data_IF_726881124434
#
_entry.id   IF_726881124434
#
_cell.length_a   1.000
_cell.length_b   1.000
_cell.length_c   1.000
_cell.angle_alpha   90.00
_cell.angle_beta   90.00
_cell.angle_gamma   90.00
#
_symmetry.space_group_name_H-M   'P 1'
#
loop_
_entity.id
_entity.type
_entity.pdbx_description
1 polymer ?
#
# COMPACT_ATOMS: atom_id res chain seq x y z
N UNK A 1 80.85 23.63 23.13
CA UNK A 1 80.69 22.60 22.99
C UNK A 1 79.25 21.72 23.23
N UNK A 2 78.25 22.05 22.00
CA UNK A 2 77.19 21.77 22.43
C UNK A 2 76.83 20.43 22.89
N UNK A 3 75.59 20.49 23.17
CA UNK A 3 74.81 19.12 23.92
C UNK A 3 73.63 19.11 22.99
N UNK A 4 73.83 17.69 22.30
CA UNK A 4 73.32 16.86 21.43
C UNK A 4 71.79 16.98 22.22
N UNK A 5 70.83 17.60 21.46
CA UNK A 5 69.17 17.54 22.14
C UNK A 5 68.99 16.12 21.03
N UNK A 6 67.99 14.90 21.90
CA UNK A 6 67.67 14.01 21.18
C UNK A 6 65.89 14.30 20.89
N UNK A 7 66.13 14.47 19.42
CA UNK A 7 64.66 14.56 19.04
C UNK A 7 63.80 13.24 18.84
N UNK A 8 62.76 13.03 19.97
CA UNK A 8 61.92 12.51 20.36
C UNK A 8 60.90 12.47 19.15
N UNK A 9 60.97 11.52 17.86
CA UNK A 9 59.51 11.39 16.78
C UNK A 9 58.54 10.88 17.62
N UNK A 10 57.64 11.73 18.76
CA UNK A 10 56.35 11.10 19.09
C UNK A 10 55.38 10.99 17.71
N UNK A 11 55.18 9.53 17.44
CA UNK A 11 54.53 9.14 16.00
C UNK A 11 53.22 9.30 16.74
N UNK A 12 52.41 10.28 16.50
CA UNK A 12 51.19 10.66 17.03
C UNK A 12 50.23 8.96 15.97
N UNK A 13 49.83 8.36 16.45
CA UNK A 13 48.96 7.12 15.62
C UNK A 13 48.04 7.24 15.68
N UNK A 14 47.16 8.46 15.20
CA UNK A 14 45.11 8.74 14.94
C UNK A 14 44.80 7.46 15.25
N UNK A 15 44.38 6.71 16.31
CA UNK A 15 43.03 5.94 16.62
C UNK A 15 42.10 6.30 15.98
N UNK A 16 42.02 6.72 14.91
CA UNK A 16 40.45 7.07 14.52
C UNK A 16 39.60 5.77 15.05
N UNK A 17 38.42 6.48 15.71
CA UNK A 17 37.33 5.30 16.47
C UNK A 17 36.74 4.77 15.10
N UNK A 18 37.13 3.52 15.10
CA UNK A 18 36.04 2.04 13.91
C UNK A 18 34.60 3.02 14.47
N UNK A 19 34.07 3.83 14.10
CA UNK A 19 32.58 4.42 13.61
C UNK A 19 32.23 3.21 13.21
N UNK A 20 31.69 2.17 13.96
CA UNK A 20 30.78 0.89 13.47
C UNK A 20 29.66 1.32 13.44
N UNK A 21 29.14 1.29 11.92
CA UNK A 21 28.37 1.80 11.72
C UNK A 21 26.96 1.73 12.21
N UNK A 22 26.45 2.09 12.34
CA UNK A 22 24.93 1.61 13.10
C UNK A 22 23.87 0.63 12.18
N UNK A 23 23.98 -0.78 13.26
CA UNK A 23 22.90 -1.56 12.22
C UNK A 23 21.49 -1.02 11.96
N UNK A 24 21.05 -1.71 10.35
CA UNK A 24 19.61 -1.14 10.22
C UNK A 24 18.91 -2.47 10.72
N UNK A 25 18.04 -1.83 11.96
CA UNK A 25 17.02 -2.79 12.14
C UNK A 25 15.96 -3.14 11.18
N UNK A 26 15.82 -4.21 10.87
CA UNK A 26 14.66 -4.93 10.06
C UNK A 26 13.01 -4.93 10.89
N UNK A 27 11.98 -4.22 10.69
CA UNK A 27 10.49 -5.15 11.08
C UNK A 27 10.26 -6.21 10.20
N UNK A 28 9.72 -7.09 11.01
CA UNK A 28 9.30 -8.50 10.39
C UNK A 28 8.06 -8.85 10.74
N UNK A 29 7.44 -9.39 9.79
CA UNK A 29 5.64 -9.68 10.70
C UNK A 29 5.48 -11.38 10.10
N UNK A 30 6.36 -12.55 9.89
CA UNK A 30 6.40 -13.81 9.78
C UNK A 30 7.22 -14.31 10.16
N UNK A 31 7.23 -15.40 10.34
CA UNK A 31 8.86 -16.47 11.18
C UNK A 31 9.44 -16.31 9.79
N UNK A 32 8.65 -16.60 8.40
CA UNK A 32 8.92 -16.98 7.49
C UNK A 32 9.68 -15.92 7.04
N UNK A 33 9.56 -14.54 7.06
CA UNK A 33 9.80 -13.09 6.59
C UNK A 33 10.93 -13.11 7.53
N UNK A 34 10.93 -13.70 8.80
CA UNK A 34 12.10 -13.42 9.58
C UNK A 34 13.53 -14.31 9.01
N UNK A 35 12.96 -15.41 9.08
CA UNK A 35 13.64 -16.15 8.76
C UNK A 35 14.94 -15.57 7.07
N UNK A 36 14.09 -15.67 6.41
CA UNK A 36 14.68 -14.28 4.90
C UNK A 36 15.29 -13.49 5.78
N UNK A 37 15.20 -12.38 6.69
CA UNK A 37 15.50 -11.46 6.84
C UNK A 37 17.15 -12.09 7.59
N UNK A 38 17.27 -12.84 8.16
CA UNK A 38 17.82 -13.69 8.78
C UNK A 38 19.23 -14.22 7.38
N UNK A 39 18.62 -14.86 6.71
CA UNK A 39 19.34 -15.27 5.75
C UNK A 39 20.46 -13.89 4.70
N UNK A 40 19.74 -12.70 4.23
CA UNK A 40 19.89 -11.54 3.96
C UNK A 40 20.55 -11.43 4.73
N UNK A 41 21.01 -10.77 6.08
CA UNK A 41 22.04 -10.68 6.82
C UNK A 41 23.26 -11.27 7.28
N UNK A 42 23.08 -12.68 7.19
CA UNK A 42 24.12 -13.28 6.81
C UNK A 42 24.82 -13.68 5.28
N UNK A 43 24.21 -13.30 4.35
CA UNK A 43 24.80 -13.47 3.21
C UNK A 43 25.59 -11.98 2.45
N UNK A 44 24.48 -11.02 3.46
CA UNK A 44 24.91 -9.74 3.44
C UNK A 44 26.69 -9.69 3.86
N UNK A 45 26.50 -10.37 5.51
CA UNK A 45 28.19 -10.33 5.90
C UNK A 45 28.81 -11.20 5.32
N UNK A 46 28.74 -12.68 4.63
CA UNK A 46 29.53 -12.92 3.84
C UNK A 46 30.38 -12.41 2.49
N UNK A 47 29.18 -11.65 1.82
CA UNK A 47 29.95 -11.19 0.64
C UNK A 47 30.40 -9.44 1.26
N UNK A 48 30.89 -9.00 2.43
CA UNK A 48 31.25 -7.84 3.00
C UNK A 48 30.73 -6.59 2.40
N UNK A 49 29.24 -6.68 2.30
CA UNK A 49 28.00 -5.52 1.80
C UNK A 49 28.69 -5.09 3.45
N UNK A 50 29.06 -3.64 2.92
CA UNK A 50 29.12 -2.65 3.88
C UNK A 50 27.87 -2.10 5.00
N UNK A 51 27.81 -2.62 6.16
CA UNK A 51 26.63 -2.34 6.55
C UNK A 51 26.31 -3.92 7.82
N UNK A 52 25.31 -3.67 8.20
CA UNK A 52 25.15 -4.82 9.53
C UNK A 52 22.97 -4.71 8.97
N UNK A 53 22.87 -5.57 9.09
CA UNK A 53 20.99 -6.03 9.51
C UNK A 53 20.76 -6.94 10.53
N UNK A 54 19.48 -6.27 11.31
CA UNK A 54 19.27 -7.19 12.28
C UNK A 54 17.81 -6.96 12.17
N UNK A 55 17.25 -8.35 12.66
CA UNK A 55 16.07 -8.51 12.23
C UNK A 55 15.26 -8.13 13.53
N UNK A 56 14.11 -7.41 13.54
CA UNK A 56 12.97 -7.32 14.27
C UNK A 56 11.55 -7.67 14.41
N UNK A 57 11.45 -8.42 15.67
CA UNK A 57 9.90 -9.51 14.82
C UNK A 57 8.68 -8.13 15.85
N UNK A 58 8.04 -8.09 14.62
CA UNK A 58 6.49 -7.40 14.92
C UNK A 58 4.99 -8.08 15.12
N UNK A 59 4.37 -7.74 16.19
CA UNK A 59 3.12 -8.56 15.79
C UNK A 59 2.20 -8.20 14.64
N UNK A 60 2.40 -7.09 14.17
CA UNK A 60 1.74 -6.91 12.87
C UNK A 60 2.22 -5.61 12.53
N UNK A 61 2.04 -4.70 11.46
CA UNK A 61 2.22 -3.71 10.68
C UNK A 61 1.88 -2.53 11.76
N UNK A 62 0.89 -2.24 12.12
CA UNK A 62 1.39 -0.90 13.44
C UNK A 62 2.03 -1.34 14.14
N UNK A 63 2.50 -2.43 14.74
CA UNK A 63 3.73 -2.59 15.92
C UNK A 63 4.27 -2.40 15.29
N UNK A 64 5.23 -2.57 13.87
CA UNK A 64 6.51 -2.07 13.61
C UNK A 64 6.36 -0.58 13.08
N UNK A 65 5.01 -0.06 13.05
CA UNK A 65 5.30 1.63 12.62
C UNK A 65 5.72 2.38 13.77
N UNK A 66 5.21 1.20 15.26
CA UNK A 66 5.37 1.76 16.55
C UNK A 66 6.55 1.42 16.89
N UNK A 67 7.66 0.58 16.25
CA UNK A 67 8.80 -0.04 16.65
C UNK A 67 9.56 0.49 16.13
N UNK A 68 9.07 1.51 14.49
CA UNK A 68 9.81 2.38 13.92
C UNK A 68 9.93 3.67 14.42
N UNK A 69 9.10 4.24 14.73
CA UNK A 69 8.61 5.27 15.63
C UNK A 69 9.31 5.56 16.83
N UNK A 70 9.73 4.53 17.46
CA UNK A 70 10.14 4.54 18.89
C UNK A 70 11.61 4.09 19.03
N UNK A 71 12.12 3.92 17.91
CA UNK A 71 13.96 3.82 17.90
C UNK A 71 14.07 1.96 17.83
N UNK A 72 13.17 1.17 18.13
CA UNK A 72 13.34 -0.17 18.04
C UNK A 72 13.50 -0.54 16.88
N UNK A 73 12.75 -0.19 15.58
CA UNK A 73 13.22 -0.93 14.54
C UNK A 73 13.79 0.40 13.46
N UNK A 74 14.55 0.23 12.49
CA UNK A 74 14.48 1.51 11.85
C UNK A 74 14.23 1.51 10.22
N UNK A 75 13.39 0.20 9.63
CA UNK A 75 12.81 0.06 8.55
C UNK A 75 11.89 -1.14 8.97
N UNK A 76 10.48 -1.17 7.76
CA UNK A 76 10.02 -1.89 7.66
C UNK A 76 9.40 -1.37 5.67
N UNK A 77 9.01 -2.69 5.05
CA UNK A 77 8.37 -2.44 3.89
C UNK A 77 6.63 -2.27 4.35
N UNK A 78 5.85 -1.49 3.48
CA UNK A 78 5.09 -1.14 4.02
C UNK A 78 3.51 -0.81 2.72
N UNK A 79 2.35 -1.43 2.45
CA UNK A 79 1.76 -0.80 1.58
C UNK A 79 1.14 0.17 1.60
N UNK A 80 0.51 0.43 0.33
CA UNK A 80 0.03 2.37 0.19
C UNK A 80 -0.79 2.44 1.38
N UNK A 81 -2.13 2.07 1.93
CA UNK A 81 -2.80 2.23 2.85
C UNK A 81 -1.76 2.54 4.07
N UNK A 82 -0.77 1.56 4.74
CA UNK A 82 -0.59 1.18 5.58
C UNK A 82 0.97 2.70 5.57
N UNK A 83 1.69 2.63 4.55
CA UNK A 83 2.25 4.34 4.09
C UNK A 83 1.82 5.40 4.33
N UNK A 84 0.24 5.10 4.05
CA UNK A 84 -0.70 6.70 4.41
C UNK A 84 -0.77 6.55 5.75
N UNK A 85 -1.36 5.49 6.59
CA UNK A 85 -1.26 5.73 8.42
C UNK A 85 0.35 6.26 8.90
N UNK A 86 1.25 5.49 8.39
CA UNK A 86 2.82 5.82 8.73
C UNK A 86 2.84 7.44 8.85
N UNK A 87 2.71 7.37 7.45
CA UNK A 87 3.12 9.09 7.58
C UNK A 87 2.28 10.25 8.05
N UNK A 88 0.91 9.82 8.28
CA UNK A 88 0.05 10.73 8.50
C UNK A 88 0.05 10.94 10.16
N UNK A 89 0.02 9.52 11.28
CA UNK A 89 -0.08 8.96 12.40
C UNK A 89 1.32 9.37 13.21
N UNK A 90 2.28 8.59 12.84
CA UNK A 90 3.39 8.45 13.20
C UNK A 90 4.40 9.60 12.71
N UNK A 91 4.18 10.32 11.44
CA UNK A 91 5.37 11.49 10.97
C UNK A 91 6.60 10.56 10.38
N UNK A 92 6.44 9.08 9.62
CA UNK A 92 6.94 8.53 8.96
C UNK A 92 7.80 8.77 7.76
N UNK A 93 8.82 8.51 7.44
CA UNK A 93 9.08 8.52 5.96
C UNK A 93 9.46 7.57 5.47
N UNK A 94 9.63 7.60 3.71
CA UNK A 94 9.90 6.62 2.55
C UNK A 94 11.59 7.03 2.68
N UNK A 95 12.33 5.52 2.58
CA UNK A 95 13.77 5.62 1.96
C UNK A 95 13.61 5.48 0.62
N UNK A 96 13.00 3.85 0.33
CA UNK A 96 12.88 3.39 -1.24
C UNK A 96 11.79 3.24 -1.21
N UNK A 97 11.20 2.87 -2.28
CA UNK A 97 10.30 2.09 -3.11
C UNK A 97 10.61 0.79 -4.38
N UNK A 98 9.34 0.32 -4.06
CA UNK A 98 9.18 -1.24 -5.06
C UNK A 98 8.88 -0.48 -6.35
N UNK A 99 9.47 -1.24 -7.37
CA UNK A 99 8.99 -0.81 -9.03
C UNK A 99 9.33 -2.30 -8.99
N UNK A 100 7.48 -2.73 -10.18
CA UNK A 100 7.41 -4.09 -10.54
C UNK A 100 7.79 -3.75 -12.40
N UNK A 101 7.81 -2.44 -12.93
CA UNK A 101 8.06 -2.00 -14.19
C UNK A 101 9.77 -1.91 -14.39
N UNK A 102 10.59 -1.46 -13.30
CA UNK A 102 11.64 -0.88 -13.37
C UNK A 102 11.82 0.63 -13.81
N UNK A 103 10.83 1.56 -14.13
CA UNK A 103 11.02 2.65 -14.52
C UNK A 103 10.22 3.46 -12.97
N UNK A 104 8.65 3.34 -12.54
CA UNK A 104 7.94 4.03 -12.01
C UNK A 104 7.65 3.23 -10.68
N UNK A 105 7.32 3.64 -9.70
CA UNK A 105 6.75 3.26 -8.27
C UNK A 105 5.08 2.70 -8.33
N UNK A 106 4.08 2.76 -9.34
CA UNK A 106 2.80 2.31 -9.73
C UNK A 106 3.10 0.98 -10.06
N UNK A 107 1.77 0.36 -9.12
CA UNK A 107 2.00 -0.97 -9.22
C UNK A 107 0.78 -1.44 -10.13
N UNK A 108 -0.34 -0.72 -10.06
CA UNK A 108 -1.54 -0.86 -10.83
C UNK A 108 -2.13 0.32 -11.18
N UNK A 109 -3.12 0.38 -11.77
CA UNK A 109 -4.56 0.97 -12.14
C UNK A 109 -5.65 0.65 -11.54
N UNK A 110 -6.71 1.17 -10.97
CA UNK A 110 -7.90 0.56 -10.00
C UNK A 110 -8.86 1.24 -11.49
N UNK A 111 -9.44 0.61 -12.23
CA UNK A 111 -10.31 0.93 -13.24
C UNK A 111 -12.26 0.59 -12.90
N UNK A 112 -13.59 1.35 -13.69
CA UNK A 112 -14.26 0.89 -13.61
C UNK A 112 -14.38 0.35 -14.86
N UNK A 113 -14.82 -1.08 -14.89
CA UNK A 113 -15.26 -1.39 -16.57
C UNK A 113 -17.10 -1.36 -16.56
N UNK A 114 -17.56 -1.69 -17.40
CA UNK A 114 -18.89 -1.79 -17.70
C UNK A 114 -18.76 -2.90 -19.20
N UNK A 115 -20.06 -2.99 -19.92
CA UNK A 115 -20.46 -3.81 -20.82
C UNK A 115 -20.57 -2.66 -21.68
N UNK A 116 -20.32 -2.65 -22.77
CA UNK A 116 -20.34 -1.45 -24.47
C UNK A 116 -22.05 -1.37 -24.11
N UNK A 117 -22.68 -2.62 -24.23
CA UNK A 117 -23.99 -2.37 -24.40
C UNK A 117 -24.74 -1.32 -23.76
N UNK A 118 -24.12 -1.12 -22.11
CA UNK A 118 -24.90 -0.04 -21.48
C UNK A 118 -24.46 1.33 -21.56
N UNK A 119 -24.46 1.67 -22.52
CA UNK A 119 -24.01 3.06 -23.58
C UNK A 119 -24.28 4.29 -22.63
N UNK A 120 -25.58 4.60 -21.72
CA UNK A 120 -25.69 5.30 -20.77
C UNK A 120 -25.08 5.67 -19.87
N UNK A 121 -24.68 4.29 -19.54
CA UNK A 121 -23.60 4.09 -18.21
C UNK A 121 -22.14 5.39 -18.10
N UNK A 122 -22.21 5.77 -17.28
CA UNK A 122 -21.00 6.99 -16.83
C UNK A 122 -20.65 6.93 -15.63
N UNK A 123 -19.80 7.45 -15.25
CA UNK A 123 -18.87 7.50 -13.65
C UNK A 123 -19.50 8.71 -13.04
N UNK A 124 -20.43 9.29 -13.58
CA UNK A 124 -21.01 10.71 -13.00
C UNK A 124 -22.46 10.23 -12.36
N UNK A 125 -22.80 9.65 -13.17
CA UNK A 125 -24.54 9.11 -12.83
C UNK A 125 -24.23 7.49 -12.35
N UNK A 126 -23.54 7.21 -11.00
CA UNK A 126 -23.73 5.83 -10.40
C UNK A 126 -25.20 5.26 -9.74
N UNK A 127 -25.85 6.15 -9.63
CA UNK A 127 -27.09 6.52 -8.59
C UNK A 127 -28.23 5.31 -9.41
N UNK A 128 -28.26 5.05 -8.49
CA UNK A 128 -29.22 3.31 -8.68
C UNK A 128 -28.77 2.17 -9.60
N UNK A 129 -27.78 2.50 -10.12
CA UNK A 129 -27.05 1.52 -10.78
C UNK A 129 -26.66 0.29 -10.24
N UNK A 130 -26.20 -1.21 -10.25
CA UNK A 130 -25.49 -2.13 -9.98
C UNK A 130 -24.05 -2.52 -10.06
N UNK A 131 -23.84 -2.72 -8.64
CA UNK A 131 -22.14 -2.65 -8.40
C UNK A 131 -21.53 -4.20 -8.11
N UNK A 132 -20.23 -3.94 -8.92
CA UNK A 132 -19.78 -5.33 -8.79
C UNK A 132 -18.44 -5.27 -8.25
N UNK A 133 -17.86 -5.84 -6.87
CA UNK A 133 -16.74 -5.56 -5.71
C UNK A 133 -16.12 -6.51 -5.57
N UNK A 134 -14.94 -6.33 -5.43
CA UNK A 134 -13.68 -7.58 -5.42
C UNK A 134 -14.27 -8.22 -3.70
N UNK A 135 -14.54 -7.00 -2.72
CA UNK A 135 -14.71 -7.54 -1.66
C UNK A 135 -14.76 -6.12 -0.80
N UNK A 136 -15.58 -5.86 0.62
CA UNK A 136 -15.41 -4.86 1.43
C UNK A 136 -14.21 -4.67 1.96
N UNK A 137 -13.38 -3.36 1.85
CA UNK A 137 -12.69 -3.01 2.50
C UNK A 137 -10.90 -3.36 1.76
N UNK A 138 -11.30 -3.74 0.45
CA UNK A 138 -10.06 -3.89 -0.81
C UNK A 138 -9.88 -2.19 -1.21
N UNK A 139 -8.68 -2.37 -1.21
CA UNK A 139 -8.39 -1.35 -1.88
C UNK A 139 -8.61 -0.96 -3.47
N UNK A 140 -9.02 -2.09 -4.41
CA UNK A 140 -9.49 -1.81 -5.61
C UNK A 140 -10.87 -1.76 -5.41
N UNK A 141 -11.38 -2.88 -4.79
CA UNK A 141 -13.08 -2.97 -4.69
C UNK A 141 -13.62 -1.51 -3.86
N UNK A 142 -13.06 -1.07 -3.07
CA UNK A 142 -13.58 -0.34 -1.73
C UNK A 142 -13.16 0.95 -1.79
N UNK A 143 -11.65 0.78 -1.16
CA UNK A 143 -11.22 2.03 -0.47
C UNK A 143 -10.84 3.07 -1.81
N UNK A 144 -10.62 2.66 -3.30
CA UNK A 144 -10.77 3.89 -4.18
C UNK A 144 -11.92 4.18 -5.08
N UNK A 145 -12.69 3.02 -5.09
CA UNK A 145 -14.52 3.10 -5.71
C UNK A 145 -15.27 4.00 -4.75
N UNK A 146 -15.15 4.06 -3.53
CA UNK A 146 -16.00 4.66 -2.34
C UNK A 146 -15.17 6.02 -2.17
N UNK A 147 -14.03 5.76 -2.63
CA UNK A 147 -13.45 7.47 -2.03
C UNK A 147 -13.35 8.15 -2.99
N UNK A 148 -14.03 7.73 -4.11
CA UNK A 148 -13.80 8.47 -5.33
C UNK A 148 -15.27 8.84 -5.68
N UNK A 149 -16.18 7.80 -5.53
CA UNK A 149 -17.58 8.76 -5.13
C UNK A 149 -17.68 10.02 -3.98
N UNK A 150 -17.23 9.37 -3.10
CA UNK A 150 -17.27 10.63 -1.61
C UNK A 150 -16.07 11.97 -1.96
N UNK A 151 -15.29 11.73 -2.36
CA UNK A 151 -14.77 12.94 -3.23
C UNK A 151 -15.29 13.82 -4.36
N UNK A 152 -16.04 12.90 -5.64
CA UNK A 152 -17.19 14.01 -6.22
C UNK A 152 -18.50 14.17 -6.22
N UNK A 153 -18.48 14.09 -4.92
CA UNK A 153 -20.05 14.38 -3.70
C UNK A 153 -21.12 13.72 -4.51
N UNK A 154 -20.63 12.58 -4.98
CA UNK A 154 -22.09 11.23 -5.36
C UNK A 154 -22.62 10.73 -4.31
N UNK A 155 -21.39 10.39 -3.16
CA UNK A 155 -22.25 10.29 -1.94
C UNK A 155 -22.02 11.08 -0.68
N UNK A 156 -22.35 11.22 0.58
CA UNK A 156 -22.00 11.37 1.25
C UNK A 156 -21.90 10.60 2.81
N UNK A 157 -20.91 10.90 3.56
CA UNK A 157 -20.82 9.67 4.97
C UNK A 157 -21.15 10.64 5.66
N UNK A 158 -22.35 10.46 6.82
CA UNK A 158 -22.55 10.95 7.98
C UNK A 158 -21.44 10.90 9.06
N UNK A 159 -21.77 11.70 9.92
CA UNK A 159 -20.51 11.76 11.17
C UNK A 159 -20.32 10.29 11.76
N UNK A 160 -21.20 9.20 11.56
CA UNK A 160 -20.84 7.81 12.07
C UNK A 160 -19.92 7.32 11.01
N UNK A 161 -19.80 8.10 9.93
CA UNK A 161 -18.88 6.94 9.07
C UNK A 161 -19.16 5.61 8.68
N UNK A 162 -20.53 5.23 8.06
CA UNK A 162 -20.90 4.04 7.76
C UNK A 162 -21.40 4.13 6.74
N UNK A 163 -19.81 4.04 5.95
CA UNK A 163 -20.21 3.26 4.64
C UNK A 163 -20.72 2.40 3.86
N UNK A 164 -21.05 1.47 4.26
CA UNK A 164 -21.77 0.41 3.75
C UNK A 164 -23.34 0.84 3.47
N UNK A 165 -24.19 1.62 4.78
CA UNK A 165 -24.89 2.49 4.48
C UNK A 165 -24.96 3.55 3.58
N UNK A 166 -24.06 4.46 3.74
CA UNK A 166 -23.84 5.36 2.41
C UNK A 166 -24.38 4.48 1.05
N UNK A 167 -23.04 3.36 0.80
CA UNK A 167 -23.38 2.96 -0.41
C UNK A 167 -24.49 2.64 -0.85
N UNK A 168 -24.84 1.87 0.32
CA UNK A 168 -26.47 0.55 -0.21
C UNK A 168 -27.19 1.31 -0.56
N UNK A 169 -27.37 2.71 0.15
CA UNK A 169 -28.26 4.13 -0.19
C UNK A 169 -28.07 4.65 -1.72
N UNK A 170 -27.20 4.75 -2.13
CA UNK A 170 -26.29 4.93 -3.48
C UNK A 170 -26.57 4.16 -5.12
N UNK A 171 -26.48 2.92 -4.69
CA UNK A 171 -26.19 1.95 -5.75
C UNK A 171 -27.81 1.02 -5.34
N UNK A 172 -28.82 0.62 -6.52
CA UNK A 172 -29.34 0.09 -6.66
C UNK A 172 -29.77 -1.36 -5.89
N UNK A 173 -28.09 -2.32 -6.38
CA UNK A 173 -27.86 -3.57 -5.72
C UNK A 173 -26.59 -3.89 -6.41
N UNK A 174 -25.64 -4.60 -5.30
CA UNK A 174 -24.67 -4.76 -5.09
C UNK A 174 -24.19 -6.12 -5.03
N UNK A 175 -23.29 -6.43 -5.69
CA UNK A 175 -22.28 -8.05 -4.76
C UNK A 175 -20.67 -7.45 -4.29
N UNK A 176 -20.91 -6.78 -2.57
CA UNK A 176 -19.95 -6.48 -2.44
C UNK A 176 -19.22 -7.51 -0.99
N UNK A 177 -19.02 -8.73 -1.52
CA UNK A 177 -17.97 -9.98 -0.33
C UNK A 177 -17.65 -9.51 1.04
N UNK A 178 -18.30 -10.28 2.06
CA UNK A 178 -17.53 -9.73 3.35
C UNK A 178 -17.90 -9.05 4.47
N UNK A 179 -19.43 -7.77 3.55
CA UNK A 179 -19.99 -6.85 3.97
C UNK A 179 -20.90 -7.07 5.22
N UNK A 180 -21.35 -8.62 4.84
CA UNK A 180 -22.56 -8.90 6.04
C UNK A 180 -21.14 -9.98 6.90
N UNK A 181 -19.99 -10.33 7.10
CA UNK A 181 -19.33 -10.81 8.02
C UNK A 181 -19.36 -9.54 9.00
N UNK A 182 -19.01 -10.96 10.51
CA UNK A 182 -19.77 -10.40 11.97
C UNK A 182 -18.12 -9.13 12.21
N UNK A 183 -17.13 -9.31 11.21
CA UNK A 183 -16.43 -8.12 11.46
C UNK A 183 -16.84 -6.96 11.11
N UNK A 184 -16.75 -7.11 9.76
CA UNK A 184 -17.59 -6.01 9.18
C UNK A 184 -19.54 -5.10 9.49
N UNK A 185 -20.02 -6.34 10.02
CA UNK A 185 -21.15 -6.34 10.41
C UNK A 185 -21.55 -6.52 12.12
N UNK A 186 -21.22 -6.17 12.44
CA UNK A 186 -21.39 -6.98 14.21
C UNK A 186 -22.99 -6.74 14.85
N UNK A 187 -23.14 -5.49 14.25
CA UNK A 187 -24.83 -5.17 14.53
C UNK A 187 -26.03 -5.98 13.43
N UNK A 188 -25.23 -6.48 12.49
CA UNK A 188 -26.42 -6.90 11.13
C UNK A 188 -27.33 -5.59 10.63
N UNK A 189 -26.61 -4.73 10.75
CA UNK A 189 -27.30 -3.22 10.23
C UNK A 189 -26.77 -2.73 8.82
N UNK A 190 -25.61 -3.47 8.45
CA UNK A 190 -25.43 -3.21 6.63
C UNK A 190 -26.55 -3.35 5.97
N UNK A 191 -27.19 -2.72 4.91
CA UNK A 191 -27.93 -2.78 4.10
C UNK A 191 -27.79 -4.10 3.36
N UNK A 192 -29.20 -4.66 2.86
CA UNK A 192 -29.10 -6.07 2.46
C UNK A 192 -28.41 -5.88 0.60
N UNK A 193 -28.97 -4.79 0.38
CA UNK A 193 -28.50 -4.68 -1.26
C UNK A 193 -27.02 -5.13 -1.60
N UNK A 194 -26.26 -4.87 -0.65
CA UNK A 194 -25.27 -5.01 -1.16
C UNK A 194 -24.46 -6.03 -1.21
N UNK A 195 -25.25 -7.21 -1.34
CA UNK A 195 -24.91 -8.66 -1.10
C UNK A 195 -26.08 -9.38 -2.35
N UNK A 196 -27.03 -8.24 -2.87
CA UNK A 196 -27.83 -8.90 -4.23
C UNK A 196 -27.91 -9.34 -5.26
N UNK A 197 -26.22 -8.76 -6.01
CA UNK A 197 -25.64 -9.53 -7.18
C UNK A 197 -24.76 -10.58 -6.47
N UNK A 198 -24.73 -11.09 -5.43
CA UNK A 198 -23.63 -11.94 -5.22
C UNK A 198 -24.44 -13.43 -5.03
N UNK A 199 -23.65 -14.54 -5.45
CA UNK A 199 -24.50 -15.96 -5.90
C UNK A 199 -23.91 -17.17 -5.29
N UNK A 200 -22.89 -16.67 -4.38
CA UNK A 200 -22.59 -17.61 -3.91
C UNK A 200 -21.42 -19.12 -4.12
N UNK A 201 -21.95 -20.21 -3.85
CA UNK A 201 -20.84 -21.24 -4.51
C UNK A 201 -22.33 -22.01 -5.68
N UNK A 202 -21.64 -23.32 -5.83
CA UNK A 202 -22.64 -23.68 -6.82
C UNK A 202 -24.19 -24.63 -6.57
N UNK A 203 -24.19 -24.46 -4.62
CA UNK A 203 -25.12 -25.18 -4.24
C UNK A 203 -26.45 -23.65 -3.35
N UNK A 204 -25.87 -22.46 -3.88
CA UNK A 204 -26.41 -21.18 -3.66
C UNK A 204 -26.43 -20.94 -1.68
N UNK A 205 -25.16 -21.58 -1.51
CA UNK A 205 -24.57 -21.57 -0.09
C UNK A 205 -23.63 -20.42 0.23
N UNK A 206 -22.84 -19.73 1.15
CA UNK A 206 -21.93 -18.96 1.11
C UNK A 206 -21.87 -17.49 0.22
N UNK A 207 -23.21 -17.52 -0.46
CA UNK A 207 -23.51 -15.96 -0.55
C UNK A 207 -23.25 -14.62 0.09
N UNK A 208 -22.49 -13.99 -0.59
CA UNK A 208 -21.77 -12.79 -0.06
C UNK A 208 -20.35 -12.99 0.69
N UNK A 209 -19.99 -14.41 1.10
CA UNK A 209 -18.86 -14.40 1.84
C UNK A 209 -17.62 -13.99 1.65
N UNK A 210 -16.51 -13.72 1.94
CA UNK A 210 -15.49 -13.05 1.69
C UNK A 210 -14.30 -14.09 1.35
N UNK A 211 -14.37 -14.94 0.54
CA UNK A 211 -13.77 -16.02 0.34
C UNK A 211 -13.96 -16.80 -1.30
N UNK A 212 -13.56 -17.61 -1.91
CA UNK A 212 -13.95 -18.42 -3.36
C UNK A 212 -14.74 -19.44 -3.41
N UNK A 213 -15.74 -19.28 -2.19
CA UNK A 213 -16.84 -19.97 -2.32
C UNK A 213 -17.73 -19.41 -3.03
N UNK A 214 -17.78 -17.62 -2.43
CA UNK A 214 -18.75 -16.43 -3.00
C UNK A 214 -18.29 -16.84 -4.84
N UNK A 215 -18.84 -17.18 -5.63
CA UNK A 215 -17.93 -16.97 -7.49
C UNK A 215 -17.93 -15.26 -7.55
N UNK A 216 -18.39 -14.77 -6.92
CA UNK A 216 -18.34 -12.96 -7.05
C UNK A 216 -17.12 -12.45 -6.69
N UNK A 217 -16.56 -13.47 -5.40
CA UNK A 217 -15.40 -12.83 -4.85
C UNK A 217 -14.33 -12.61 -5.20
N UNK A 218 -13.74 -11.66 -5.27
CA UNK A 218 -12.05 -11.14 -5.28
C UNK A 218 -12.12 -10.49 -7.07
N UNK A 219 -10.94 -9.62 -7.90
CA UNK A 219 -11.26 -8.93 -8.92
C UNK A 219 -11.62 -10.16 -10.08
N UNK A 220 -11.25 -11.17 -10.15
CA UNK A 220 -11.77 -12.35 -11.00
C UNK A 220 -14.02 -12.34 -10.89
N UNK A 221 -13.56 -12.55 -9.84
CA UNK A 221 -15.76 -12.63 -9.27
C UNK A 221 -16.28 -11.52 -9.43
N UNK A 222 -15.66 -10.48 -9.45
CA UNK A 222 -16.34 -9.20 -9.58
C UNK A 222 -16.62 -8.80 -11.14
N UNK A 223 -15.68 -9.27 -12.04
CA UNK A 223 -15.26 -9.27 -13.32
C UNK A 223 -16.52 -9.58 -14.01
N UNK A 224 -16.42 -11.14 -13.12
CA UNK A 224 -18.09 -12.26 -13.41
C UNK A 224 -19.15 -11.69 -13.58
N UNK A 225 -19.44 -11.15 -11.97
CA UNK A 225 -20.77 -10.57 -12.15
C UNK A 225 -21.07 -9.86 -13.10
N UNK A 226 -20.19 -8.64 -13.92
CA UNK A 226 -20.06 -7.99 -15.00
C UNK A 226 -20.59 -8.79 -16.22
N UNK A 227 -20.29 -9.85 -16.65
CA UNK A 227 -20.09 -10.70 -17.43
C UNK A 227 -21.38 -11.30 -17.25
N UNK A 228 -21.68 -12.30 -16.44
CA UNK A 228 -23.24 -12.74 -15.77
C UNK A 228 -24.23 -11.66 -15.80
N UNK A 229 -24.20 -10.06 -16.49
CA UNK A 229 -25.28 -9.55 -16.48
C UNK A 229 -25.69 -9.09 -15.23
N UNK A 230 -25.07 -9.62 -13.81
CA UNK A 230 -25.75 -9.25 -12.59
C UNK A 230 -25.04 -7.90 -12.28
N UNK A 231 -24.82 -7.12 -12.57
CA UNK A 231 -24.12 -5.59 -12.47
C UNK A 231 -23.80 -5.08 -13.39
N UNK A 232 -23.68 -3.61 -13.95
CA UNK A 232 -23.71 -2.50 -14.63
C UNK A 232 -22.51 -2.51 -14.56
N UNK A 233 -21.70 -2.00 -13.14
CA UNK A 233 -19.86 -1.88 -13.09
C UNK A 233 -19.25 -3.00 -11.89
N UNK A 234 -18.37 -3.00 -12.87
CA UNK A 234 -16.91 -3.96 -11.92
C UNK A 234 -16.13 -3.01 -11.58
N UNK A 235 -15.49 -2.72 -10.20
CA UNK A 235 -14.57 -1.85 -10.06
C UNK A 235 -12.88 -2.82 -9.97
N UNK A 236 -11.97 -2.85 -9.99
CA UNK A 236 -11.44 -4.17 -10.56
C UNK A 236 -9.49 -3.69 -11.22
N UNK A 237 -8.49 -4.13 -10.87
CA UNK A 237 -7.30 -3.61 -11.43
C UNK A 237 -7.52 -3.71 -13.35
N UNK A 238 -6.96 -3.05 -13.97
CA UNK A 238 -6.60 -2.93 -15.23
C UNK A 238 -6.30 -4.16 -15.87
N UNK A 239 -5.38 -4.82 -14.86
CA UNK A 239 -5.04 -6.24 -15.58
C UNK A 239 -5.77 -7.04 -15.58
N UNK A 240 -7.07 -7.15 -14.57
CA UNK A 240 -7.81 -8.81 -14.21
C UNK A 240 -8.55 -9.16 -15.90
N UNK A 241 -8.74 -7.83 -16.32
CA UNK A 241 -9.22 -8.26 -17.99
C UNK A 241 -8.39 -9.29 -18.46
N UNK A 242 -7.51 -8.85 -18.78
CA UNK A 242 -6.66 -9.81 -19.81
C UNK A 242 -5.61 -11.01 -19.44
N UNK A 243 -6.16 -10.93 -17.61
CA UNK A 243 -5.98 -12.30 -16.71
C UNK A 243 -6.81 -13.61 -17.19
N UNK A 244 -7.99 -12.73 -17.38
CA UNK A 244 -9.22 -13.99 -17.76
C UNK A 244 -9.76 -13.96 -19.20
N UNK A 245 -9.46 -13.36 -19.83
CA UNK A 245 -9.45 -13.68 -21.05
C UNK A 245 -8.48 -14.04 -22.19
N UNK A 246 -8.99 -14.28 -23.61
CA UNK A 246 -7.63 -15.25 -24.56
C UNK A 246 -7.59 -16.50 -23.86
N UNK A 247 -8.30 -17.18 -23.17
CA UNK A 247 -8.15 -18.58 -22.79
C UNK A 247 -7.30 -18.82 -21.51
N UNK A 248 -6.76 -17.71 -20.79
CA UNK A 248 -5.90 -17.69 -19.43
C UNK A 248 -6.71 -18.40 -18.20
N UNK A 249 -8.16 -18.06 -18.66
CA UNK A 249 -8.96 -18.39 -17.50
C UNK A 249 -9.88 -19.56 -18.22
N UNK A 250 -10.28 -20.62 -17.84
CA UNK A 250 -10.90 -21.39 -18.73
C UNK A 250 -12.32 -22.08 -17.98
N UNK A 251 -12.44 -21.29 -16.92
CA UNK A 251 -13.69 -20.96 -16.64
C UNK A 251 -15.14 -20.84 -17.47
N UNK A 252 -16.22 -21.59 -17.43
CA UNK A 252 -17.17 -21.21 -18.73
C UNK A 252 -17.52 -19.64 -19.09
N UNK A 253 -17.54 -18.79 -17.83
CA UNK A 253 -18.28 -17.80 -17.77
C UNK A 253 -17.08 -16.43 -18.52
N UNK A 254 -15.76 -17.31 -18.28
CA UNK A 254 -14.80 -16.40 -19.15
C UNK A 254 -14.66 -16.50 -21.06
N UNK A 255 -15.25 -17.99 -21.17
CA UNK A 255 -14.21 -18.26 -22.16
C UNK A 255 -15.70 -17.33 -23.27
N UNK A 256 -16.90 -17.15 -22.79
CA UNK A 256 -17.88 -15.95 -23.57
C UNK A 256 -17.62 -14.71 -23.61
N UNK A 257 -16.78 -14.46 -23.24
CA UNK A 257 -16.03 -12.96 -22.47
C UNK A 257 -15.18 -12.39 -23.67
N UNK A 258 -15.88 -11.48 -24.74
CA UNK A 258 -15.20 -10.60 -25.77
C UNK A 258 -14.59 -9.46 -25.48
N UNK A 259 -13.45 -8.84 -25.54
CA UNK A 259 -12.79 -7.89 -24.76
C UNK A 259 -13.58 -6.43 -25.81
N UNK A 260 -14.10 -6.70 -26.87
CA UNK A 260 -14.95 -5.92 -27.72
C UNK A 260 -15.99 -5.31 -26.84
N UNK A 261 -16.73 -6.22 -26.05
CA UNK A 261 -17.90 -6.55 -25.33
C UNK A 261 -17.54 -5.08 -24.06
N UNK A 262 -16.28 -4.49 -23.80
CA UNK A 262 -15.90 -4.41 -22.43
C UNK A 262 -15.48 -2.94 -23.08
N UNK A 263 -15.72 -1.51 -21.88
CA UNK A 263 -15.30 -0.46 -21.86
C UNK A 263 -14.82 -0.12 -20.42
N UNK A 264 -13.83 1.09 -20.49
CA UNK A 264 -13.40 1.27 -19.29
C UNK A 264 -14.35 2.98 -19.35
N UNK A 265 -14.89 2.98 -18.20
CA UNK A 265 -15.66 4.38 -17.68
C UNK A 265 -14.26 5.25 -16.49
N UNK A 266 -14.44 6.65 -17.43
CA UNK A 266 -13.45 7.72 -17.02
C UNK A 266 -14.25 8.88 -16.15
N UNK A 267 -13.39 8.98 -15.39
CA UNK A 267 -13.79 9.94 -14.63
C UNK A 267 -14.09 11.83 -15.16
N UNK A 268 -14.00 12.23 -16.19
CA UNK A 268 -14.26 12.75 -17.09
C UNK A 268 -16.05 12.42 -17.95
N UNK A 269 -16.66 11.32 -17.12
CA UNK A 269 -17.80 10.86 -18.19
C UNK A 269 -17.65 9.71 -19.59
N UNK A 270 -16.98 10.15 -19.71
CA UNK A 270 -16.23 9.48 -21.04
C UNK A 270 -16.33 7.57 -20.93
N UNK A 271 -16.64 7.38 -22.39
CA UNK A 271 -16.00 5.59 -21.96
C UNK A 271 -14.86 5.48 -22.81
N UNK A 272 -13.42 4.70 -23.23
CA UNK A 272 -12.89 4.14 -23.23
C UNK A 272 -12.32 2.97 -23.63
N UNK A 273 -11.36 2.61 -24.43
CA UNK A 273 -10.86 1.44 -24.63
C UNK A 273 -9.89 0.76 -23.40
N UNK A 274 -9.59 -0.75 -23.41
CA UNK A 274 -9.69 -1.13 -22.06
C UNK A 274 -7.93 -0.85 -22.36
N UNK A 275 -7.27 -0.62 -23.17
CA UNK A 275 -5.86 -0.34 -23.46
C UNK A 275 -5.28 1.08 -22.56
N UNK A 276 -6.02 2.29 -22.94
CA UNK A 276 -6.01 3.52 -22.57
C UNK A 276 -6.46 3.51 -21.07
N UNK A 277 -5.97 2.60 -20.26
CA UNK A 277 -6.66 2.59 -18.55
C UNK A 277 -5.33 3.92 -18.04
N UNK A 278 -4.23 3.90 -18.68
CA UNK A 278 -3.21 5.14 -17.98
C UNK A 278 -3.72 6.52 -18.58
N UNK A 279 -5.20 6.85 -18.91
CA UNK A 279 -6.01 8.32 -18.75
C UNK A 279 -7.27 8.15 -18.53
N UNK A 280 -7.36 6.84 -18.44
CA UNK A 280 -8.88 5.80 -17.97
C UNK A 280 -9.13 5.62 -16.52
N UNK A 281 -8.94 5.74 -15.53
CA UNK A 281 -9.01 4.87 -14.12
C UNK A 281 -8.98 6.11 -12.98
N UNK A 282 -9.69 5.24 -12.02
CA UNK A 282 -9.49 6.06 -10.82
C UNK A 282 -9.00 6.10 -9.89
N UNK A 283 -7.56 5.52 -9.64
CA UNK A 283 -6.40 6.06 -9.03
C UNK A 283 -5.15 4.99 -9.63
N UNK A 284 -4.18 6.09 -9.98
CA UNK A 284 -2.78 5.07 -9.66
C UNK A 284 -2.59 4.54 -8.12
N UNK A 285 -2.45 2.99 -7.74
CA UNK A 285 -2.02 2.50 -7.13
C UNK A 285 -0.17 2.14 -6.72
N UNK A 286 0.64 2.92 -5.74
CA UNK A 286 1.80 2.73 -5.64
C UNK A 286 2.14 1.28 -5.36
N UNK A 287 3.28 1.13 -5.91
CA UNK A 287 4.00 -0.56 -4.81
C UNK A 287 4.36 -0.08 -3.78
N UNK A 288 4.89 -1.09 -2.92
CA UNK A 288 4.88 -0.63 -1.40
C UNK A 288 6.48 -0.06 -1.43
N UNK A 289 6.50 0.74 0.19
CA UNK A 289 7.87 1.54 -0.12
C UNK A 289 8.35 1.14 1.82
N UNK A 290 9.55 1.59 1.57
CA UNK A 290 10.15 1.55 2.96
C UNK A 290 10.29 2.16 4.18
N UNK A 291 9.66 2.30 4.87
CA UNK A 291 8.90 2.96 5.86
C UNK A 291 10.11 3.30 6.84
N UNK A 292 10.57 4.33 7.27
CA UNK A 292 11.52 4.64 7.66
C UNK A 292 11.46 6.17 9.10
N UNK A 293 12.09 6.89 10.49
CA UNK A 293 12.37 7.44 10.67
C UNK A 293 12.76 8.53 9.67
N UNK A 294 13.10 10.40 9.69
CA UNK A 294 13.34 10.80 8.91
C UNK A 294 15.20 10.96 8.69
N UNK A 295 15.95 11.08 10.01
CA UNK A 295 16.83 10.70 10.43
C UNK A 295 17.56 9.63 9.89
N UNK A 296 16.82 7.98 9.15
CA UNK A 296 17.18 6.61 8.70
C UNK A 296 16.96 6.85 7.59
N UNK A 297 16.77 7.90 7.15
CA UNK A 297 16.32 7.71 5.41
C UNK A 297 17.28 7.40 4.60
N UNK A 298 18.15 8.55 4.61
CA UNK A 298 19.81 8.20 3.69
C UNK A 298 20.72 7.01 4.02
N UNK A 299 20.33 6.93 5.23
CA UNK A 299 21.50 5.33 6.24
C UNK A 299 21.02 4.29 5.74
N UNK A 300 19.31 4.20 5.45
CA UNK A 300 18.65 3.01 5.03
C UNK A 300 18.89 2.50 3.17
N UNK A 301 18.67 3.65 2.45
CA UNK A 301 18.60 3.79 1.49
C UNK A 301 19.81 3.54 0.78
N UNK A 302 20.89 4.04 1.58
CA UNK A 302 22.46 3.35 0.88
C UNK A 302 22.64 2.01 1.51
N UNK A 303 21.95 1.91 2.25
CA UNK A 303 22.26 -0.12 2.55
C UNK A 303 21.65 -0.56 1.48
N UNK A 304 19.91 -0.25 1.04
CA UNK A 304 19.51 -1.37 0.35
C UNK A 304 19.71 -1.31 -1.00
N UNK A 305 20.45 -0.25 -1.24
CA UNK A 305 21.33 0.15 -2.37
C UNK A 305 22.27 -0.91 -2.48
N UNK A 306 22.96 -1.20 -1.80
CA UNK A 306 24.24 -1.87 -1.96
C UNK A 306 23.74 -3.63 -1.97
N UNK A 307 22.15 -4.19 -1.32
CA UNK A 307 21.99 -5.15 -1.30
C UNK A 307 21.03 -5.61 -2.77
N UNK A 308 20.28 -4.28 -2.89
CA UNK A 308 19.95 -4.78 -4.52
C UNK A 308 21.06 -5.15 -5.45
N UNK A 309 22.45 -4.61 -5.22
CA UNK A 309 23.10 -4.07 -6.28
C UNK A 309 23.92 -6.06 -6.08
N UNK A 310 23.89 -6.59 -5.18
CA UNK A 310 24.42 -7.85 -5.32
C UNK A 310 23.31 -8.43 -5.15
N UNK A 311 22.28 -8.83 -4.86
CA UNK A 311 21.51 -9.42 -4.63
C UNK A 311 19.81 -9.68 -5.44
N UNK A 312 19.85 -8.90 -6.39
CA UNK A 312 18.47 -7.80 -6.97
C UNK A 312 18.43 -8.69 -7.95
N UNK A 313 19.20 -8.91 -9.22
CA UNK A 313 19.11 -10.01 -10.29
C UNK A 313 19.86 -11.52 -10.01
N UNK A 314 20.49 -11.44 -8.81
CA UNK A 314 21.00 -12.93 -8.22
C UNK A 314 20.24 -14.50 -8.96
N UNK A 315 20.39 -14.94 -10.14
CA UNK A 315 20.26 -15.65 -9.92
C UNK A 315 20.77 -17.61 -9.72
N UNK A 316 21.41 -17.22 -8.79
CA UNK A 316 22.23 -18.23 -8.04
C UNK A 316 22.42 -17.49 -6.49
N UNK A 317 22.16 -18.51 -5.64
CA UNK A 317 22.23 -18.36 -4.06
C UNK A 317 21.00 -17.15 -3.28
N UNK A 318 21.12 -16.08 -2.92
CA UNK A 318 20.16 -15.48 -1.61
C UNK A 318 19.83 -14.54 -3.03
N UNK A 319 18.70 -14.77 -2.99
CA UNK A 319 17.65 -13.17 -4.11
C UNK A 319 16.92 -12.47 -2.93
N UNK A 320 17.27 -11.05 -3.37
CA UNK A 320 16.26 -10.11 -2.69
C UNK A 320 14.65 -10.25 -2.56
N UNK A 321 14.64 -10.33 -3.91
CA UNK A 321 13.42 -10.26 -4.55
C UNK A 321 12.09 -11.62 -4.79
N UNK A 322 12.79 -12.87 -4.09
CA UNK A 322 12.21 -14.26 -4.17
C UNK A 322 12.07 -14.51 -2.86
N UNK A 323 11.27 -15.11 -2.32
CA UNK A 323 10.57 -15.78 -1.49
C UNK A 323 10.35 -17.10 -1.21
N UNK A 324 10.51 -17.87 -2.69
CA UNK A 324 11.24 -19.18 -2.91
C UNK A 324 12.19 -19.73 -2.16
N UNK A 325 11.09 -21.32 -1.17
CA UNK A 325 11.98 -22.00 0.10
C UNK A 325 11.44 -21.21 1.25
N UNK A 326 10.98 -20.37 1.31
CA UNK A 326 10.57 -19.94 3.00
C UNK A 326 9.11 -19.85 3.02
N UNK A 327 8.50 -20.73 2.48
CA UNK A 327 6.93 -21.14 2.52
C UNK A 327 5.84 -19.86 2.05
N UNK A 328 6.16 -19.26 2.50
CA UNK A 328 5.11 -17.79 2.31
C UNK A 328 5.59 -17.13 1.17
N UNK A 329 4.84 -15.96 0.73
CA UNK A 329 5.10 -14.98 -0.93
C UNK A 329 5.78 -13.55 0.07
N UNK A 330 6.09 -12.75 -0.93
CA UNK A 330 6.55 -10.92 -0.93
C UNK A 330 7.06 -10.98 0.58
N UNK A 331 8.29 -11.60 0.99
CA UNK A 331 8.86 -11.69 2.05
C UNK A 331 9.97 -10.62 2.28
N UNK A 332 9.86 -9.31 3.07
CA UNK A 332 10.57 -8.21 2.99
C UNK A 332 10.38 -7.82 1.69
N UNK A 333 10.27 -8.03 0.68
CA UNK A 333 9.48 -7.51 -0.66
C UNK A 333 8.74 -8.22 -1.35
N UNK A 334 7.82 -7.33 -2.22
CA UNK A 334 7.07 -8.15 -3.33
C UNK A 334 7.93 -9.24 -4.68
N UNK A 335 7.53 -10.25 -4.43
CA UNK A 335 8.34 -10.80 -5.22
C UNK A 335 8.16 -10.93 -6.74
N UNK A 336 7.37 -10.00 -7.11
CA UNK A 336 7.39 -9.47 -8.27
C UNK A 336 8.26 -7.72 -9.10
N UNK A 337 8.97 -7.45 -7.02
CA UNK A 337 10.25 -6.58 -7.45
C UNK A 337 11.15 -6.60 -8.28
N UNK A 338 11.22 -5.73 -9.29
CA UNK A 338 12.27 -5.54 -10.44
C UNK A 338 13.57 -4.78 -9.44
N UNK A 339 12.95 -3.62 -9.11
CA UNK A 339 13.83 -3.03 -8.39
C UNK A 339 13.86 -2.34 -7.20
N UNK A 340 14.13 -1.50 -6.50
CA UNK A 340 13.96 -0.53 -5.36
C UNK A 340 14.82 0.89 -5.83
N UNK A 341 13.73 1.93 -5.97
CA UNK A 341 13.87 3.21 -6.33
C UNK A 341 13.72 4.34 -5.27
N UNK A 342 14.97 4.91 -5.16
CA UNK A 342 14.51 6.14 -4.08
C UNK A 342 13.82 7.06 -3.97
N UNK A 343 13.66 7.16 -2.85
CA UNK A 343 11.97 8.33 -2.95
C UNK A 343 12.89 9.47 -2.67
N UNK A 344 12.60 10.40 -3.20
CA UNK A 344 13.34 11.82 -2.77
C UNK A 344 12.08 12.87 -1.91
N UNK A 345 10.55 12.25 -2.05
CA UNK A 345 9.59 13.34 -1.67
C UNK A 345 9.07 12.69 -0.06
N UNK A 346 7.47 13.07 0.05
CA UNK A 346 6.89 13.05 0.94
C UNK A 346 6.04 11.48 0.95
N UNK A 347 5.82 10.75 1.89
CA UNK A 347 4.54 9.84 1.86
C UNK A 347 3.27 9.93 0.75
N UNK A 348 2.67 11.14 0.84
CA UNK A 348 2.00 11.85 -0.14
C UNK A 348 2.46 11.83 -1.51
N UNK A 349 3.86 12.04 -2.13
CA UNK A 349 4.19 12.34 -3.25
C UNK A 349 4.35 10.72 -3.91
N UNK A 350 4.70 9.90 -3.20
CA UNK A 350 5.24 8.54 -3.22
C UNK A 350 3.34 7.79 -3.58
N UNK A 351 2.68 8.34 -2.55
CA UNK A 351 0.99 7.63 -2.86
C UNK A 351 0.85 8.32 -4.58
N UNK A 352 0.85 9.06 -4.57
CA UNK A 352 0.19 10.18 -5.94
C UNK A 352 -1.11 10.68 -5.53
N UNK A 353 -1.23 11.67 -6.19
CA UNK A 353 -2.42 12.56 -5.93
C UNK A 353 -3.72 11.90 -5.92
N UNK A 354 -3.97 11.01 -6.52
CA UNK A 354 -5.75 10.36 -6.75
C UNK A 354 -5.45 9.66 -5.57
N UNK A 355 -4.56 8.33 -5.38
CA UNK A 355 -4.73 7.73 -4.45
C UNK A 355 -4.90 8.27 -3.05
N UNK A 356 -4.40 9.13 -2.63
CA UNK A 356 -3.94 10.18 -1.58
C UNK A 356 -5.59 10.61 -1.18
N UNK A 357 -5.78 10.83 -2.47
CA UNK A 357 -7.17 11.40 -1.99
C UNK A 357 -8.71 10.42 -1.89
N UNK A 358 -8.31 9.28 -2.50
CA UNK A 358 -8.71 8.18 -2.34
C UNK A 358 -9.03 7.95 -0.68
N UNK A 359 -7.77 7.93 -0.13
CA UNK A 359 -7.57 7.43 1.49
C UNK A 359 -8.32 8.44 2.23
N UNK A 360 -7.93 9.80 2.11
CA UNK A 360 -8.55 10.89 2.96
C UNK A 360 -10.17 11.12 3.10
N UNK A 361 -10.92 10.17 1.70
CA UNK A 361 -12.35 9.90 2.31
C UNK A 361 -12.53 9.25 3.26
N UNK A 362 -11.82 8.22 4.02
CA UNK A 362 -11.93 7.52 4.83
C UNK A 362 -11.50 7.95 5.92
N UNK A 363 -10.43 8.61 6.22
CA UNK A 363 -10.10 9.64 7.33
C UNK A 363 -10.98 9.91 8.72
N UNK A 364 -12.39 9.54 8.56
CA UNK A 364 -13.25 9.17 9.60
C UNK A 364 -13.70 8.11 10.03
N UNK A 365 -13.18 6.67 9.54
CA UNK A 365 -13.16 5.60 10.05
C UNK A 365 -12.13 5.18 11.56
N UNK A 366 -11.08 5.98 10.72
CA UNK A 366 -9.65 6.47 11.86
C UNK A 366 -10.34 7.47 12.62
N UNK A 367 -10.83 8.02 12.64
CA UNK A 367 -11.40 9.12 13.34
C UNK A 367 -12.20 8.42 14.64
N UNK A 368 -13.45 7.02 14.09
CA UNK A 368 -14.23 6.17 15.01
C UNK A 368 -13.65 5.01 15.46
N UNK A 369 -12.28 4.73 14.89
CA UNK A 369 -12.03 3.57 16.12
C UNK A 369 -10.48 3.86 16.69
N UNK A 370 -9.39 5.47 16.08
CA UNK A 370 -8.63 5.71 16.79
C UNK A 370 -8.45 7.06 17.20
N UNK A 371 -9.47 8.11 17.82
CA UNK A 371 -9.35 9.04 17.81
C UNK A 371 -8.25 9.74 19.44
N UNK A 372 -7.95 8.73 19.46
CA UNK A 372 -6.50 9.03 20.72
C UNK A 372 -5.71 8.61 20.43
N UNK A 373 -4.86 8.06 19.08
CA UNK A 373 -3.49 8.23 19.10
C UNK A 373 -3.12 8.79 17.60
N UNK A 374 -4.16 8.92 16.97
CA UNK A 374 -3.08 10.00 15.73
C UNK A 374 -3.44 11.40 15.98
N UNK A 375 -4.49 11.60 17.17
CA UNK A 375 -4.89 13.09 17.04
C UNK A 375 -3.72 13.35 18.31
N UNK A 376 -3.46 12.42 19.27
CA UNK A 376 -2.43 12.96 19.86
C UNK A 376 -1.22 12.89 19.47
N UNK A 377 -1.11 11.98 18.75
CA UNK A 377 0.76 11.96 17.84
C UNK A 377 0.66 13.43 17.26
N UNK A 378 -0.03 13.92 16.58
CA UNK A 378 -0.03 15.01 15.29
C UNK A 378 -0.07 16.17 16.56
N UNK A 379 -0.89 16.19 17.17
CA UNK A 379 -0.12 17.10 19.00
C UNK A 379 0.72 16.90 19.34
N UNK A 380 1.22 15.60 19.40
CA UNK A 380 2.90 15.94 20.31
C UNK A 380 3.52 16.16 18.89
N UNK A 381 3.53 16.09 18.24
CA UNK A 381 4.67 16.95 16.70
C UNK A 381 4.70 18.00 16.44
N UNK A 382 3.79 18.14 16.67
CA UNK A 382 3.10 19.91 16.63
C UNK A 382 4.22 20.30 17.57
N UNK A 383 3.69 20.25 19.11
CA UNK A 383 4.01 20.81 20.15
C UNK A 383 6.07 20.50 20.22
N UNK A 384 5.77 18.88 19.68
CA UNK A 384 7.59 19.22 19.97
C UNK A 384 8.12 20.14 18.06
N UNK A 385 7.56 20.28 17.38
CA UNK A 385 8.38 21.58 16.41
C UNK A 385 8.37 23.08 17.53
N UNK A 386 7.56 23.24 18.65
CA UNK A 386 7.54 24.82 19.43
C UNK A 386 8.75 25.15 19.74
N UNK A 387 9.11 23.84 19.97
CA UNK A 387 10.48 24.07 21.14
C UNK A 387 12.07 24.08 20.30
N UNK A 388 11.97 24.77 18.80
CA UNK A 388 13.03 25.16 18.32
C UNK A 388 13.13 26.56 17.75
N UNK A 389 12.29 27.60 18.34
CA UNK A 389 13.13 28.70 18.55
C UNK A 389 14.18 29.07 19.31
N UNK A 390 15.35 29.33 18.98
CA UNK A 390 15.97 29.78 19.60
C UNK A 390 15.72 31.14 20.20
N UNK A 391 16.32 31.26 21.43
CA UNK A 391 16.37 32.68 21.96
C UNK A 391 17.33 33.51 21.56
N UNK A 392 16.87 34.78 20.58
CA UNK A 392 17.77 35.99 20.29
C UNK A 392 17.92 36.84 21.37
N UNK A 393 18.93 36.50 21.77
CA UNK A 393 19.95 37.31 22.76
C UNK A 393 19.79 38.84 22.24
N UNK A 394 19.16 39.47 23.12
CA UNK A 394 19.42 40.88 23.21
C UNK A 394 20.25 41.42 23.53
N UNK A 395 21.02 41.90 22.37
CA UNK A 395 22.65 42.55 22.59
C UNK A 395 22.16 44.10 23.45
N UNK A 396 22.03 44.25 24.96
CA UNK A 396 22.51 45.78 24.91
C UNK A 396 23.30 46.06 24.38
N UNK A 397 22.65 47.50 23.73
CA UNK A 397 23.54 48.76 23.49
C UNK A 397 24.02 49.59 24.79
N UNK A 398 24.89 49.57 25.16
CA UNK A 398 25.59 51.12 25.99
C UNK A 398 25.35 52.24 25.05
N UNK A 399 24.26 53.19 25.33
CA UNK A 399 25.15 54.58 25.52
C UNK A 399 24.24 55.34 26.49
#
# INVERSE_FOLDING_TARGET
>A
MERPERNLLVAFLLLLPLVSAKPVSWCVLSDAEEQKCLDLSGNATAQNIRGSLECVRGLNTRDCMDKIKNGTADACTMSGDDIYAAGLCHGLELAAGESHNGIDGISYYVVAMARRSSSDLSLLEMHERSSCHPGIRTTVGWTVPIGYLVNTSQISVGEQCNFPRAVGNFFGYSCVPGVKDSQHDPRGTNPKNLCEACIGDENDRHICASNHRERHYGEAGALRCVAENLGDVAFIKHTTIFENSDGRNQESWALDLELEDLKLLCPDGTGAGLDEYERCHLAAVPANAVVVRTENRCRVWKFLERLQNAFGNATEGFSLFSSAGYGESDLLFSDGTHHLQRVVGSYTSWLGPTYTTMLQAFECEEKALNFLICVTQKLQNVLSKTDFFCPALARKKNM
#
